data_IF_245812856373
#
_entry.id   IF_245812856373
#
_cell.length_a   1.000
_cell.length_b   1.000
_cell.length_c   1.000
_cell.angle_alpha   90.00
_cell.angle_beta   90.00
_cell.angle_gamma   90.00
#
_symmetry.space_group_name_H-M   'P 1'
#
loop_
_entity.id
_entity.type
_entity.pdbx_description
1 polymer ?
#
# COMPACT_ATOMS: atom_id res chain seq x y z
N UNK A 1 -34.05 -20.88 -73.69
CA UNK A 1 -33.29 -20.14 -74.12
C UNK A 1 -34.21 -19.03 -73.55
N UNK A 2 -33.22 -17.99 -72.20
CA UNK A 2 -32.18 -18.24 -71.85
C UNK A 2 -32.60 -16.98 -70.49
N UNK A 3 -32.62 -17.74 -69.24
CA UNK A 3 -32.22 -16.82 -68.21
C UNK A 3 -30.69 -15.86 -68.24
N UNK A 4 -31.00 -15.05 -67.36
CA UNK A 4 -29.99 -13.91 -67.12
C UNK A 4 -30.22 -13.25 -65.87
N UNK A 5 -29.45 -14.23 -65.23
CA UNK A 5 -29.03 -13.86 -63.37
C UNK A 5 -28.36 -12.27 -62.78
N UNK A 6 -28.54 -11.63 -62.03
CA UNK A 6 -27.96 -10.91 -61.65
C UNK A 6 -26.48 -10.94 -60.62
N UNK A 7 -25.28 -10.50 -60.86
CA UNK A 7 -25.07 -10.63 -59.71
C UNK A 7 -24.82 -10.66 -58.08
N UNK A 8 -24.96 -11.69 -57.04
CA UNK A 8 -25.04 -11.23 -55.51
C UNK A 8 -24.01 -10.06 -55.29
N UNK A 9 -24.06 -9.72 -54.69
CA UNK A 9 -23.53 -8.30 -53.56
C UNK A 9 -22.93 -9.01 -52.56
N UNK A 10 -21.65 -9.75 -52.64
CA UNK A 10 -21.04 -10.52 -50.93
C UNK A 10 -21.03 -9.06 -50.45
N UNK A 11 -22.04 -8.75 -49.23
CA UNK A 11 -21.65 -8.38 -47.66
C UNK A 11 -20.42 -8.72 -46.55
N UNK A 12 -19.40 -8.30 -46.94
CA UNK A 12 -18.64 -8.68 -46.25
C UNK A 12 -18.86 -8.03 -44.77
N UNK A 13 -19.23 -9.01 -44.14
CA UNK A 13 -19.69 -8.89 -42.52
C UNK A 13 -18.32 -8.57 -41.88
N UNK A 14 -17.59 -7.41 -41.46
CA UNK A 14 -16.38 -7.18 -40.85
C UNK A 14 -17.03 -7.29 -39.29
N UNK A 15 -16.75 -8.74 -38.83
CA UNK A 15 -16.97 -8.92 -37.14
C UNK A 15 -15.52 -8.05 -36.92
N UNK A 16 -16.34 -7.23 -35.91
CA UNK A 16 -15.90 -6.82 -35.07
C UNK A 16 -15.59 -7.33 -33.73
N UNK A 17 -14.28 -7.98 -34.05
CA UNK A 17 -13.91 -8.87 -32.54
C UNK A 17 -13.77 -8.07 -31.66
N UNK A 18 -14.15 -8.15 -30.18
CA UNK A 18 -13.66 -7.31 -29.17
C UNK A 18 -12.26 -6.81 -29.02
N UNK A 19 -12.05 -5.81 -29.00
CA UNK A 19 -10.37 -5.40 -28.99
C UNK A 19 -9.73 -5.83 -28.22
N UNK A 20 -8.76 -7.19 -27.99
CA UNK A 20 -8.06 -7.85 -27.10
C UNK A 20 -7.65 -6.76 -25.50
N UNK A 21 -7.55 -5.55 -25.67
CA UNK A 21 -7.74 -4.95 -24.83
C UNK A 21 -8.78 -4.92 -23.20
N UNK A 22 -10.10 -5.48 -24.54
CA UNK A 22 -11.21 -5.35 -23.49
C UNK A 22 -11.60 -6.65 -22.46
N UNK A 23 -11.01 -7.64 -22.94
CA UNK A 23 -11.05 -9.24 -22.54
C UNK A 23 -10.07 -9.43 -20.97
N UNK A 24 -8.97 -8.44 -21.02
CA UNK A 24 -8.38 -8.19 -19.61
C UNK A 24 -8.77 -7.21 -18.60
N UNK A 25 -9.87 -6.73 -18.96
CA UNK A 25 -10.14 -5.24 -17.71
C UNK A 25 -10.63 -5.53 -16.95
N UNK A 26 -12.41 -6.82 -17.34
CA UNK A 26 -12.99 -7.28 -15.97
C UNK A 26 -12.01 -7.94 -14.77
N UNK A 27 -10.97 -9.02 -15.12
CA UNK A 27 -10.57 -9.32 -13.99
C UNK A 27 -9.44 -8.61 -12.99
N UNK A 28 -9.24 -7.16 -13.38
CA UNK A 28 -8.36 -6.13 -12.78
C UNK A 28 -9.34 -5.79 -12.07
N UNK A 29 -10.58 -4.85 -12.71
CA UNK A 29 -11.57 -4.72 -11.51
C UNK A 29 -11.93 -5.58 -10.34
N UNK A 30 -12.44 -7.01 -10.91
CA UNK A 30 -13.11 -7.87 -9.14
C UNK A 30 -11.99 -7.59 -8.65
N UNK A 31 -10.59 -7.91 -8.95
CA UNK A 31 -9.14 -8.63 -7.96
C UNK A 31 -9.01 -7.48 -7.40
N UNK A 32 -9.27 -6.33 -7.33
CA UNK A 32 -8.73 -4.71 -6.39
C UNK A 32 -9.94 -4.20 -5.73
N UNK A 33 -11.47 -5.36 -6.09
CA UNK A 33 -12.36 -4.94 -5.29
C UNK A 33 -12.47 -5.92 -4.16
N UNK A 34 -12.10 -7.44 -4.76
CA UNK A 34 -11.75 -8.22 -3.38
C UNK A 34 -10.49 -8.22 -2.42
N UNK A 35 -9.73 -7.89 -3.16
CA UNK A 35 -8.22 -7.51 -2.27
C UNK A 35 -8.57 -6.48 -1.18
N UNK A 36 -9.14 -5.13 -1.76
CA UNK A 36 -9.55 -4.19 -0.62
C UNK A 36 -10.56 -4.19 0.30
N UNK A 37 -11.51 -5.19 -0.36
CA UNK A 37 -12.66 -6.05 1.05
C UNK A 37 -12.09 -6.75 1.68
N UNK A 38 -11.19 -7.35 1.56
CA UNK A 38 -9.76 -8.84 2.19
C UNK A 38 -9.25 -8.24 3.76
N UNK A 39 -8.77 -7.01 2.72
CA UNK A 39 -7.95 -5.71 3.16
C UNK A 39 -8.18 -5.24 4.58
N UNK A 40 -9.55 -4.85 4.18
CA UNK A 40 -10.22 -4.07 5.35
C UNK A 40 -11.23 -5.31 6.31
N UNK A 41 -10.93 -6.43 5.76
CA UNK A 41 -11.76 -7.29 7.06
C UNK A 41 -10.65 -7.99 7.87
N UNK A 42 -9.11 -7.68 7.14
CA UNK A 42 -8.16 -8.17 7.85
C UNK A 42 -7.29 -7.24 8.87
N UNK A 43 -6.96 -5.75 8.64
CA UNK A 43 -7.33 -4.96 9.58
C UNK A 43 -8.45 -3.84 10.08
N UNK A 44 -9.26 -4.36 10.77
CA UNK A 44 -10.51 -3.61 11.05
C UNK A 44 -9.84 -2.60 12.07
N UNK A 45 -10.36 -1.26 12.60
CA UNK A 45 -10.37 -0.75 13.47
C UNK A 45 -10.02 -1.37 15.03
N UNK A 46 -9.78 -0.75 15.89
CA UNK A 46 -9.56 -1.17 17.34
C UNK A 46 -11.06 -1.01 17.99
N UNK A 47 -11.79 0.05 17.71
CA UNK A 47 -13.14 0.24 18.33
C UNK A 47 -14.15 -0.38 18.10
N UNK A 48 -14.81 -1.44 18.32
CA UNK A 48 -15.55 -2.08 18.11
C UNK A 48 -16.90 -1.50 17.12
N UNK A 49 -17.34 -0.10 17.26
CA UNK A 49 -18.38 0.76 16.63
C UNK A 49 -17.91 0.49 15.17
N UNK A 50 -16.56 1.01 15.17
CA UNK A 50 -16.31 1.35 13.52
C UNK A 50 -15.98 0.34 13.08
N UNK A 51 -15.48 -0.90 13.62
CA UNK A 51 -15.20 -2.13 13.03
C UNK A 51 -16.46 -2.96 12.86
N UNK A 52 -17.30 -3.05 12.91
CA UNK A 52 -18.98 -3.60 13.11
C UNK A 52 -19.03 -3.52 11.72
N UNK A 53 -19.72 -1.83 11.56
CA UNK A 53 -20.06 -1.69 9.99
C UNK A 53 -18.87 -2.01 8.77
N UNK A 54 -17.90 -1.92 9.41
CA UNK A 54 -16.74 -1.93 8.10
C UNK A 54 -16.95 -3.56 7.39
N UNK A 55 -16.76 -4.84 8.74
CA UNK A 55 -17.16 -5.94 8.87
C UNK A 55 -17.63 -6.51 8.17
N UNK A 56 -19.22 -5.90 8.33
CA UNK A 56 -20.15 -6.37 8.03
C UNK A 56 -20.47 -6.43 6.44
N UNK A 57 -20.31 -4.65 6.00
CA UNK A 57 -19.73 -4.50 4.74
C UNK A 57 -19.06 -4.84 3.86
N UNK A 58 -18.03 -5.24 4.26
CA UNK A 58 -16.94 -6.09 3.41
C UNK A 58 -17.19 -7.53 3.58
N UNK A 59 -17.54 -8.22 4.17
CA UNK A 59 -18.60 -9.58 4.65
C UNK A 59 -19.47 -9.52 3.31
N UNK A 60 -20.09 -8.62 2.96
CA UNK A 60 -21.71 -8.71 2.42
C UNK A 60 -20.59 -8.69 1.22
N UNK A 61 -19.90 -7.84 0.46
CA UNK A 61 -19.50 -7.54 -0.35
C UNK A 61 -18.61 -8.64 -1.31
N UNK A 62 -17.58 -9.52 -0.34
CA UNK A 62 -17.25 -10.82 -0.55
C UNK A 62 -18.23 -12.26 -0.45
N UNK A 63 -19.28 -12.22 0.35
CA UNK A 63 -20.41 -13.15 -0.08
C UNK A 63 -21.26 -12.90 -0.96
N UNK A 64 -21.73 -11.91 -1.96
CA UNK A 64 -22.10 -11.37 -2.49
C UNK A 64 -22.32 -10.85 -3.60
N UNK A 65 -21.59 -11.04 -4.91
CA UNK A 65 -21.29 -10.74 -6.09
C UNK A 65 -21.58 -9.26 -6.57
N UNK A 66 -23.20 -9.44 -6.83
CA UNK A 66 -23.83 -8.37 -6.93
C UNK A 66 -23.61 -7.15 -6.15
N UNK A 67 -23.48 -6.93 -4.72
CA UNK A 67 -23.17 -6.69 -3.62
C UNK A 67 -21.38 -5.33 -3.80
N UNK A 68 -20.61 -6.63 -4.23
CA UNK A 68 -19.38 -6.19 -4.63
C UNK A 68 -18.99 -4.95 -5.61
N UNK A 69 -20.17 -5.04 -6.47
CA UNK A 69 -20.31 -4.12 -7.73
C UNK A 69 -21.54 -3.14 -7.75
N UNK A 70 -21.94 -2.95 -6.19
CA UNK A 70 -22.72 -1.81 -5.61
C UNK A 70 -22.02 -0.69 -5.33
N UNK A 71 -22.83 0.37 -6.33
CA UNK A 71 -22.26 1.60 -5.61
C UNK A 71 -22.49 2.09 -4.01
N UNK A 72 -23.65 1.71 -3.70
CA UNK A 72 -24.56 1.77 -2.69
C UNK A 72 -23.31 1.00 -1.70
N UNK A 73 -23.01 0.09 -2.00
CA UNK A 73 -21.65 -0.59 -0.88
C UNK A 73 -20.76 0.14 -0.42
N UNK A 74 -20.11 0.73 -1.60
CA UNK A 74 -18.39 1.54 -1.57
C UNK A 74 -18.93 2.80 -1.30
N UNK A 75 -20.27 3.42 -1.45
CA UNK A 75 -20.78 4.85 -0.44
C UNK A 75 -20.86 4.43 0.81
N UNK A 76 -21.49 3.33 1.27
CA UNK A 76 -21.48 2.74 2.74
C UNK A 76 -20.40 2.58 3.29
N UNK A 77 -19.15 1.89 2.95
CA UNK A 77 -17.52 1.75 3.46
C UNK A 77 -17.24 3.35 2.97
N UNK A 78 -17.38 3.92 2.13
CA UNK A 78 -16.74 5.41 2.50
C UNK A 78 -17.31 6.09 3.68
N UNK A 79 -18.90 6.02 4.06
CA UNK A 79 -19.35 6.96 5.08
C UNK A 79 -18.69 6.06 6.57
N UNK A 80 -18.21 4.84 6.37
CA UNK A 80 -18.08 3.93 7.62
C UNK A 80 -16.46 4.18 8.26
N UNK A 81 -15.11 4.59 6.95
CA UNK A 81 -14.08 4.85 6.84
C UNK A 81 -13.87 6.29 6.51
N UNK A 82 -14.29 7.07 6.81
CA UNK A 82 -14.61 8.18 6.88
C UNK A 82 -14.85 9.15 8.43
N UNK A 83 -15.61 8.02 8.75
CA UNK A 83 -16.22 8.46 10.37
C UNK A 83 -15.07 8.79 11.33
N UNK A 84 -14.10 7.82 11.61
CA UNK A 84 -13.38 7.95 12.45
C UNK A 84 -11.98 9.01 12.10
N UNK A 85 -12.12 9.55 10.87
CA UNK A 85 -11.08 10.42 9.98
C UNK A 85 -11.52 11.77 10.40
N UNK A 86 -13.00 12.35 10.62
CA UNK A 86 -13.81 13.02 11.35
C UNK A 86 -13.10 13.54 12.69
N UNK A 87 -13.54 12.15 13.36
CA UNK A 87 -13.85 12.07 15.01
C UNK A 87 -12.15 11.91 15.97
N UNK A 88 -11.71 11.08 14.92
CA UNK A 88 -10.04 10.92 15.83
C UNK A 88 -9.23 11.86 15.41
N UNK A 89 -9.33 12.80 14.32
CA UNK A 89 -8.75 14.28 14.26
C UNK A 89 -7.55 14.53 15.30
N UNK A 90 -6.21 14.76 15.37
CA UNK A 90 -5.54 14.59 14.15
C UNK A 90 -4.99 13.07 14.06
N UNK A 91 -5.13 12.07 14.86
CA UNK A 91 -4.13 10.92 15.64
C UNK A 91 -4.99 9.78 14.01
N UNK A 92 -6.21 10.06 13.53
CA UNK A 92 -5.65 9.06 12.43
C UNK A 92 -4.43 8.35 11.44
N UNK A 93 -4.33 7.31 11.41
CA UNK A 93 -3.16 7.05 10.27
C UNK A 93 -3.55 7.81 8.64
N UNK A 94 -2.22 7.97 8.04
CA UNK A 94 -2.34 8.24 6.63
C UNK A 94 -3.16 6.89 5.42
N UNK A 95 -3.41 6.07 6.03
CA UNK A 95 -3.68 4.72 5.02
C UNK A 95 -5.28 4.91 5.30
N UNK A 96 -5.63 5.25 6.64
CA UNK A 96 -7.11 5.68 6.84
C UNK A 96 -8.09 6.57 5.62
N UNK A 97 -7.52 8.25 5.23
CA UNK A 97 -7.85 8.89 4.72
C UNK A 97 -7.35 8.48 3.24
N UNK A 98 -6.07 7.84 2.72
CA UNK A 98 -6.41 6.86 1.43
C UNK A 98 -7.36 6.08 1.14
N UNK A 99 -7.77 5.23 2.50
CA UNK A 99 -8.91 3.46 2.08
C UNK A 99 -10.39 4.85 2.04
N UNK A 100 -10.68 5.87 3.04
CA UNK A 100 -11.68 6.72 2.32
C UNK A 100 -11.59 7.32 0.83
N UNK A 101 -10.54 7.71 0.43
CA UNK A 101 -10.27 8.09 -0.91
C UNK A 101 -10.57 6.91 -1.71
N UNK A 102 -10.00 5.97 -1.70
CA UNK A 102 -10.33 4.88 -2.14
C UNK A 102 -11.81 4.35 -2.40
N UNK A 103 -12.42 3.98 -1.29
CA UNK A 103 -13.98 3.94 -1.42
C UNK A 103 -14.49 4.93 -2.22
N UNK A 104 -14.26 6.17 -2.27
CA UNK A 104 -15.32 7.32 -2.67
C UNK A 104 -14.90 6.42 -4.39
N UNK A 105 -13.15 6.74 -4.78
CA UNK A 105 -13.12 6.36 -6.08
C UNK A 105 -13.58 4.74 -6.69
N UNK A 106 -13.51 3.77 -5.90
CA UNK A 106 -14.00 2.77 -6.45
C UNK A 106 -16.08 3.23 -6.44
N UNK A 107 -16.77 3.86 -5.92
CA UNK A 107 -17.94 4.29 -6.07
C UNK A 107 -18.26 5.23 -7.24
N UNK A 108 -17.44 6.25 -7.14
CA UNK A 108 -17.27 6.92 -8.42
C UNK A 108 -16.63 6.05 -9.95
N UNK A 109 -15.88 5.10 -9.78
CA UNK A 109 -15.30 4.62 -10.99
C UNK A 109 -16.52 3.55 -11.41
N UNK A 110 -17.49 2.98 -10.54
CA UNK A 110 -18.43 1.84 -10.62
C UNK A 110 -19.66 2.72 -11.31
N UNK A 111 -19.94 4.08 -11.07
CA UNK A 111 -20.61 4.74 -11.95
C UNK A 111 -20.36 5.22 -13.51
N UNK A 112 -19.84 4.72 -14.02
CA UNK A 112 -18.89 5.23 -15.02
C UNK A 112 -18.72 4.39 -16.37
N UNK A 113 -19.53 4.52 -17.35
CA UNK A 113 -19.59 3.77 -18.26
C UNK A 113 -18.48 2.49 -18.53
N UNK A 114 -17.27 2.87 -18.13
CA UNK A 114 -16.39 1.93 -18.29
C UNK A 114 -16.00 1.76 -17.18
N UNK A 115 -16.32 0.93 -16.16
CA UNK A 115 -15.95 0.81 -14.19
C UNK A 115 -14.34 0.59 -14.22
N UNK A 116 -13.99 -0.70 -15.15
CA UNK A 116 -12.45 -0.88 -15.21
C UNK A 116 -11.53 -0.06 -15.13
N UNK A 117 -11.68 0.56 -16.67
CA UNK A 117 -10.44 2.03 -16.71
C UNK A 117 -10.69 2.58 -15.80
N UNK A 118 -11.91 3.00 -15.19
CA UNK A 118 -12.19 4.23 -14.42
C UNK A 118 -11.38 4.16 -13.33
N UNK A 119 -11.35 2.94 -12.29
CA UNK A 119 -10.84 2.30 -11.75
C UNK A 119 -9.44 2.11 -11.48
N UNK A 120 -8.63 1.80 -12.86
CA UNK A 120 -7.70 1.81 -12.87
C UNK A 120 -7.01 3.03 -13.05
N UNK A 121 -7.44 4.12 -13.57
CA UNK A 121 -6.64 5.28 -13.52
C UNK A 121 -7.08 6.11 -12.33
N UNK A 122 -8.09 5.86 -11.47
CA UNK A 122 -8.31 6.31 -10.52
C UNK A 122 -7.22 5.57 -9.41
N UNK A 123 -6.73 4.56 -9.28
CA UNK A 123 -5.79 3.49 -8.13
C UNK A 123 -4.64 4.17 -8.68
N UNK A 124 -4.08 4.57 -10.01
CA UNK A 124 -3.06 4.54 -10.81
C UNK A 124 -2.92 6.45 -10.24
N UNK A 125 -3.54 7.28 -10.14
CA UNK A 125 -3.27 8.46 -9.62
C UNK A 125 -3.65 8.44 -7.82
N UNK A 126 -3.97 7.57 -6.85
CA UNK A 126 -4.34 7.45 -5.41
C UNK A 126 -2.29 6.81 -5.30
N UNK A 127 -2.06 6.43 -5.98
CA UNK A 127 -0.85 5.59 -5.31
C UNK A 127 0.05 6.93 -5.96
N UNK A 128 -0.09 7.28 -7.05
CA UNK A 128 0.84 8.41 -7.46
C UNK A 128 1.21 9.02 -6.68
N UNK A 129 -0.03 9.87 -6.52
CA UNK A 129 -0.13 11.17 -5.41
C UNK A 129 -0.18 11.27 -4.05
N UNK A 130 -0.16 9.91 -3.39
CA UNK A 130 0.37 9.48 -1.92
C UNK A 130 1.75 9.45 -2.18
N UNK A 131 2.27 8.91 -2.90
CA UNK A 131 3.79 9.19 -2.48
C UNK A 131 4.32 10.23 -3.04
N UNK A 132 3.86 11.20 -4.27
CA UNK A 132 4.43 12.01 -4.66
C UNK A 132 4.71 12.89 -3.30
N UNK A 133 3.48 12.96 -2.65
CA UNK A 133 3.25 14.17 -1.34
C UNK A 133 4.15 13.28 -0.11
N UNK A 134 4.07 12.31 0.04
CA UNK A 134 5.07 11.58 1.18
C UNK A 134 6.75 12.17 1.02
N UNK A 135 7.16 11.96 -0.55
CA UNK A 135 8.19 12.65 -1.13
C UNK A 135 8.21 13.85 -0.64
N UNK A 136 7.22 15.13 -0.89
CA UNK A 136 7.54 16.43 -1.06
C UNK A 136 7.11 16.50 0.88
N UNK A 137 6.71 15.97 1.63
CA UNK A 137 6.55 16.06 2.44
C UNK A 137 7.70 16.14 3.46
N UNK A 138 8.71 14.79 3.24
CA UNK A 138 9.87 14.87 3.60
C UNK A 138 11.29 15.66 3.05
N UNK A 139 10.96 16.39 1.91
CA UNK A 139 12.00 17.14 1.08
C UNK A 139 12.14 18.14 1.19
N UNK A 140 10.62 19.13 1.75
CA UNK A 140 10.07 20.22 1.48
C UNK A 140 9.54 20.79 3.50
N UNK A 141 8.69 19.54 3.54
CA UNK A 141 8.43 19.91 5.25
C UNK A 141 8.99 19.68 6.66
N UNK A 142 9.83 18.71 6.48
CA UNK A 142 10.32 17.91 7.45
C UNK A 142 12.05 17.93 7.25
N UNK A 143 12.59 18.48 7.75
CA UNK A 143 13.81 18.85 7.67
C UNK A 143 15.08 17.70 8.49
N UNK A 144 14.37 17.64 9.96
CA UNK A 144 15.22 16.31 10.13
C UNK A 144 14.77 14.68 9.75
N UNK A 145 13.95 14.81 8.68
CA UNK A 145 13.91 13.86 7.62
C UNK A 145 15.52 13.75 7.15
N UNK A 146 15.71 15.05 6.42
CA UNK A 146 16.59 14.74 5.36
C UNK A 146 18.18 14.67 6.10
N UNK A 147 17.72 15.48 7.24
CA UNK A 147 19.00 15.23 8.22
C UNK A 147 19.61 13.59 9.25
N UNK A 148 18.53 12.87 8.67
CA UNK A 148 18.22 11.53 9.19
C UNK A 148 17.89 11.07 10.69
N UNK A 149 17.87 12.65 11.95
CA UNK A 149 17.50 12.39 12.81
C UNK A 149 16.42 11.76 12.93
N UNK A 150 15.06 11.98 12.20
CA UNK A 150 13.70 10.81 12.07
C UNK A 150 13.97 9.69 12.35
N UNK A 151 15.04 8.72 10.83
CA UNK A 151 15.46 7.57 10.86
C UNK A 151 16.08 7.15 12.14
N UNK A 152 17.05 8.16 12.72
CA UNK A 152 17.85 7.71 14.16
C UNK A 152 16.77 7.43 15.16
N UNK A 153 15.86 8.59 15.49
CA UNK A 153 14.77 7.64 16.48
C UNK A 153 14.22 6.63 16.09
N UNK A 154 13.73 6.61 15.49
CA UNK A 154 12.79 5.83 14.51
C UNK A 154 13.38 4.51 14.86
N UNK A 155 14.65 4.11 14.46
CA UNK A 155 16.00 3.18 14.92
C UNK A 155 15.90 2.57 16.22
N UNK A 156 15.83 3.09 17.26
CA UNK A 156 16.16 2.94 18.22
C UNK A 156 15.14 3.22 19.57
N UNK A 157 13.82 3.74 19.00
CA UNK A 157 12.43 3.81 19.48
C UNK A 157 11.06 3.29 19.25
N UNK A 158 11.39 2.52 17.80
CA UNK A 158 10.25 1.98 17.38
C UNK A 158 10.48 0.22 16.96
N UNK A 159 10.17 -0.51 17.73
CA UNK A 159 10.64 -2.17 18.33
C UNK A 159 10.23 -2.51 17.18
N UNK A 160 9.19 -2.03 16.45
CA UNK A 160 9.69 -2.85 14.56
C UNK A 160 10.68 -2.87 14.08
N UNK A 161 11.52 -2.07 14.34
CA UNK A 161 13.04 -1.78 13.47
C UNK A 161 14.03 -2.31 14.54
N UNK A 162 13.77 -2.64 15.44
CA UNK A 162 14.64 -3.75 16.70
C UNK A 162 15.52 -4.60 15.29
N UNK A 163 14.66 -5.46 14.87
CA UNK A 163 14.94 -7.00 14.66
C UNK A 163 16.23 -6.12 13.17
N UNK A 164 15.94 -5.39 12.25
CA UNK A 164 16.16 -4.53 10.93
C UNK A 164 17.62 -3.94 12.24
N UNK A 165 17.55 -2.95 13.26
CA UNK A 165 19.17 -2.70 13.51
C UNK A 165 20.01 -3.78 13.79
N UNK A 166 19.59 -5.51 14.67
CA UNK A 166 20.32 -6.14 15.09
C UNK A 166 20.49 -6.59 13.70
N UNK A 167 19.88 -7.30 12.79
CA UNK A 167 20.11 -7.77 11.51
C UNK A 167 21.12 -7.08 10.44
N UNK A 168 21.59 -6.00 10.75
CA UNK A 168 22.27 -4.86 10.10
C UNK A 168 24.35 -4.70 11.39
N UNK A 169 23.75 -5.40 12.52
CA UNK A 169 25.16 -5.38 12.85
C UNK A 169 25.53 -4.24 13.61
N UNK A 170 24.09 -3.17 13.60
CA UNK A 170 24.48 -2.19 14.22
C UNK A 170 24.22 -2.03 16.03
N UNK A 171 23.88 -3.23 16.83
CA UNK A 171 23.25 -3.48 18.15
C UNK A 171 22.64 -4.68 18.17
N UNK A 172 22.83 -5.27 19.41
CA UNK A 172 22.32 -6.33 20.10
C UNK A 172 20.88 -6.51 20.68
N UNK A 173 20.47 -7.39 20.46
CA UNK A 173 19.07 -7.40 21.76
C UNK A 173 18.70 -7.31 23.09
N UNK A 174 20.45 -7.54 23.65
CA UNK A 174 20.73 -6.89 24.63
C UNK A 174 20.91 -5.68 25.00
N UNK A 175 21.47 -5.21 23.77
CA UNK A 175 22.04 -3.47 24.06
C UNK A 175 20.68 -2.71 23.62
N UNK A 176 19.89 -3.00 22.77
CA UNK A 176 18.19 -2.51 22.63
C UNK A 176 17.64 -2.46 23.85
N UNK A 177 17.57 -4.02 24.35
CA UNK A 177 16.79 -3.77 25.78
C UNK A 177 17.06 -2.74 26.83
N UNK A 178 18.60 -2.82 26.74
CA UNK A 178 19.01 -1.58 27.94
C UNK A 178 18.56 -0.25 27.34
N UNK A 179 18.72 -0.33 26.20
CA UNK A 179 18.64 1.25 25.67
C UNK A 179 16.75 1.66 25.21
N UNK A 180 16.06 0.42 25.23
CA UNK A 180 14.95 0.75 25.47
C UNK A 180 14.59 1.60 27.19
N UNK A 181 14.83 0.34 28.41
CA UNK A 181 14.92 1.06 29.63
C UNK A 181 15.44 2.02 29.92
N UNK A 182 16.69 2.76 29.30
CA UNK A 182 17.29 3.80 29.12
C UNK A 182 16.60 4.96 28.87
N UNK A 183 15.62 4.75 27.78
CA UNK A 183 14.32 5.52 27.03
C UNK A 183 13.13 5.81 28.24
N UNK A 184 12.53 4.80 28.52
CA UNK A 184 12.00 5.24 29.43
C UNK A 184 11.86 5.27 30.52
N UNK A 185 13.26 5.50 30.99
CA UNK A 185 13.65 5.97 32.68
C UNK A 185 13.70 7.56 31.95
N UNK A 186 13.78 7.90 31.09
CA UNK A 186 14.26 9.69 30.52
C UNK A 186 12.75 9.96 30.31
N UNK A 187 11.83 8.97 29.28
CA UNK A 187 10.33 9.51 29.43
C UNK A 187 9.46 9.98 30.47
N UNK A 188 9.30 8.67 31.11
CA UNK A 188 8.72 9.02 32.41
C UNK A 188 9.30 10.18 33.31
N UNK A 189 10.60 10.74 33.18
CA UNK A 189 11.18 11.04 34.16
C UNK A 189 11.71 10.91 35.48
N UNK A 190 12.34 9.67 35.35
CA UNK A 190 12.66 9.11 36.25
C UNK A 190 14.29 9.26 36.44
N UNK A 191 14.52 9.37 35.33
CA UNK A 191 16.29 9.83 34.78
C UNK A 191 16.13 11.60 34.13
N UNK A 192 17.07 12.05 33.95
CA UNK A 192 17.62 12.99 33.16
C UNK A 192 18.33 12.48 32.09
N UNK A 193 18.34 12.55 30.97
CA UNK A 193 18.81 12.14 29.25
C UNK A 193 20.83 11.54 29.75
N UNK A 194 21.09 12.45 30.02
CA UNK A 194 22.58 12.30 30.93
C UNK A 194 22.50 11.23 32.12
N UNK A 195 21.38 11.59 32.97
CA UNK A 195 21.51 10.12 33.51
C UNK A 195 21.37 8.26 33.14
N UNK A 196 20.20 8.47 31.80
CA UNK A 196 19.27 7.55 31.52
C UNK A 196 20.91 6.47 31.14
N UNK A 197 21.48 6.49 31.33
CA UNK A 197 22.35 5.29 30.49
C UNK A 197 22.29 5.10 29.38
N UNK A 198 21.38 6.10 28.34
CA UNK A 198 21.29 5.59 26.76
C UNK A 198 22.52 5.43 26.04
N UNK A 199 22.61 4.78 25.40
CA UNK A 199 24.06 4.80 24.07
C UNK A 199 23.86 4.32 23.14
N UNK A 200 24.05 5.72 22.41
CA UNK A 200 23.67 5.59 20.94
C UNK A 200 24.61 4.14 19.83
N UNK A 201 24.28 3.16 19.35
CA UNK A 201 25.18 2.08 18.96
C UNK A 201 26.09 2.38 17.80
N UNK A 202 26.82 2.09 17.80
CA UNK A 202 27.99 2.10 16.52
C UNK A 202 27.22 2.28 15.38
N UNK A 203 27.41 3.22 14.18
CA UNK A 203 27.01 2.59 13.34
C UNK A 203 25.41 2.94 12.98
N UNK A 204 25.04 3.43 13.95
CA UNK A 204 23.56 3.81 13.82
C UNK A 204 23.15 5.26 12.86
N UNK A 205 24.24 6.32 12.76
CA UNK A 205 24.01 7.21 11.74
C UNK A 205 24.35 6.84 10.96
N UNK A 206 24.81 5.81 9.75
CA UNK A 206 25.35 5.75 8.84
C UNK A 206 24.04 4.31 8.41
N UNK A 207 23.52 4.01 9.03
CA UNK A 207 22.26 2.99 8.65
C UNK A 207 21.03 3.77 8.46
N UNK A 208 21.17 4.99 9.84
CA UNK A 208 19.88 5.80 9.61
C UNK A 208 20.06 6.40 8.26
N UNK A 209 20.71 7.00 7.70
CA UNK A 209 21.45 7.75 6.43
C UNK A 209 20.99 6.61 5.39
N UNK A 210 21.95 6.10 5.42
CA UNK A 210 21.47 4.70 4.42
C UNK A 210 19.83 4.26 4.18
N UNK A 211 19.03 4.48 4.98
CA UNK A 211 17.37 3.91 5.17
C UNK A 211 16.72 5.30 4.81
N UNK A 212 17.04 6.27 5.24
CA UNK A 212 16.35 7.51 5.07
C UNK A 212 16.78 7.98 3.45
N UNK A 213 17.78 7.40 2.61
CA UNK A 213 17.94 7.65 1.17
C UNK A 213 17.06 6.95 0.30
N UNK A 214 17.44 5.16 1.04
CA UNK A 214 16.80 4.16 0.39
C UNK A 214 15.33 4.77 0.02
N UNK A 215 14.66 5.19 1.56
CA UNK A 215 13.14 5.22 1.48
C UNK A 215 12.85 6.77 0.33
N UNK A 216 13.60 7.48 0.46
CA UNK A 216 13.29 8.58 -0.46
C UNK A 216 13.32 8.26 -1.89
N UNK A 217 14.53 7.45 -2.29
CA UNK A 217 14.39 7.08 -3.55
C UNK A 217 13.46 6.17 -3.46
N UNK A 218 13.34 5.68 -3.09
CA UNK A 218 11.89 4.05 -3.38
C UNK A 218 10.37 5.05 -3.72
N UNK A 219 10.00 5.81 -2.73
CA UNK A 219 8.94 6.63 -2.81
C UNK A 219 8.69 7.71 -4.13
N UNK A 220 9.99 8.10 -4.19
CA UNK A 220 10.32 9.36 -5.30
C UNK A 220 10.02 7.74 -6.49
N UNK A 221 10.91 7.06 -6.88
CA UNK A 221 10.36 6.18 -7.98
C UNK A 221 8.96 5.81 -8.13
N UNK A 222 8.03 5.56 -7.19
CA UNK A 222 6.78 4.99 -6.83
C UNK A 222 6.35 6.08 -7.36
N UNK A 223 5.97 7.32 -7.18
CA UNK A 223 5.67 8.30 -7.33
C UNK A 223 5.73 8.90 -9.02
N UNK A 224 7.15 8.77 -9.77
CA UNK A 224 7.43 8.85 -10.49
C UNK A 224 6.95 8.05 -11.74
N UNK A 225 6.96 6.75 -11.27
CA UNK A 225 6.16 5.60 -12.15
C UNK A 225 4.90 5.43 -12.56
N UNK A 226 4.17 6.24 -11.39
CA UNK A 226 2.54 6.38 -11.29
C UNK A 226 2.16 7.36 -12.17
N UNK A 227 3.05 8.90 -11.67
CA UNK A 227 2.56 10.11 -12.05
C UNK A 227 2.89 10.19 -13.91
N UNK A 228 3.96 9.72 -14.41
CA UNK A 228 4.87 9.81 -15.16
C UNK A 228 3.34 9.57 -17.07
N UNK A 229 3.56 9.64 -18.08
CA UNK A 229 2.75 9.76 -18.51
C UNK A 229 3.05 7.77 -19.40
N UNK A 230 1.84 7.29 -19.55
CA UNK A 230 1.43 5.79 -19.58
C UNK A 230 2.64 5.17 -21.03
N UNK A 231 3.29 4.06 -20.82
CA UNK A 231 4.19 3.60 -21.94
C UNK A 231 5.40 4.56 -22.17
N UNK A 232 5.78 5.79 -21.40
CA UNK A 232 7.18 6.74 -21.71
C UNK A 232 7.69 6.38 -19.97
N UNK A 233 9.29 6.21 -19.93
CA UNK A 233 10.47 6.21 -18.94
C UNK A 233 9.61 5.31 -17.97
N UNK A 234 9.72 6.12 -16.54
CA UNK A 234 9.52 5.68 -15.57
C UNK A 234 8.04 4.32 -15.49
N UNK A 235 7.17 5.17 -16.02
CA UNK A 235 5.76 4.36 -16.06
C UNK A 235 5.66 3.11 -16.64
N UNK A 236 7.18 2.88 -17.28
CA UNK A 236 6.86 1.27 -17.99
C UNK A 236 7.56 0.22 -16.88
N UNK A 237 8.17 0.84 -15.51
CA UNK A 237 8.62 0.07 -14.52
C UNK A 237 7.90 0.23 -12.96
N UNK A 238 6.30 0.83 -12.92
CA UNK A 238 5.46 1.57 -12.16
C UNK A 238 5.38 0.30 -11.02
N UNK A 239 4.72 -1.16 -11.66
CA UNK A 239 4.45 -2.05 -10.97
C UNK A 239 5.88 -2.95 -10.39
N UNK A 240 7.16 -2.65 -11.21
CA UNK A 240 8.07 -3.57 -10.38
C UNK A 240 8.29 -2.40 -9.38
N UNK A 241 8.54 -1.25 -9.21
CA UNK A 241 8.60 0.16 -8.11
C UNK A 241 7.79 -0.30 -6.78
N UNK A 242 6.31 -0.26 -7.05
CA UNK A 242 5.63 -0.30 -6.00
C UNK A 242 5.62 -2.00 -5.58
N UNK A 243 5.55 -3.11 -6.35
CA UNK A 243 6.24 -4.30 -6.05
C UNK A 243 7.02 -4.16 -4.82
N UNK A 244 8.50 -3.11 -5.67
CA UNK A 244 9.78 -3.70 -4.73
C UNK A 244 9.72 -2.92 -3.71
N UNK A 245 9.01 -2.00 -3.41
CA UNK A 245 8.95 -0.85 -2.16
C UNK A 245 7.74 -1.61 -1.32
N UNK A 246 6.63 -2.49 -1.98
CA UNK A 246 5.87 -3.28 -0.77
C UNK A 246 6.55 -4.44 -0.52
N UNK A 247 7.53 -5.37 -0.81
CA UNK A 247 8.40 -5.96 -0.37
C UNK A 247 9.08 -5.91 0.29
N UNK A 248 10.07 -4.50 0.21
CA UNK A 248 11.11 -4.37 1.38
C UNK A 248 10.43 -3.73 2.44
N UNK A 249 9.73 -2.15 1.94
CA UNK A 249 9.12 -1.73 3.37
C UNK A 249 8.59 -2.25 4.42
N UNK A 250 7.59 -3.27 3.96
CA UNK A 250 6.77 -3.86 4.72
C UNK A 250 7.53 -4.97 5.42
N UNK A 251 9.01 -5.64 5.04
CA UNK A 251 9.59 -6.72 5.72
C UNK A 251 9.39 -6.33 7.30
N UNK A 252 10.12 -4.91 7.41
CA UNK A 252 10.38 -4.46 8.98
C UNK A 252 9.49 -3.08 9.17
N UNK A 253 8.86 -2.60 8.39
CA UNK A 253 7.79 -1.13 8.99
C UNK A 253 6.21 -1.81 8.34
N UNK A 254 5.79 -2.75 9.59
CA UNK A 254 4.73 -3.26 9.05
C UNK A 254 3.52 -2.38 9.19
N UNK A 255 3.02 -1.24 8.24
CA UNK A 255 2.08 -0.71 8.67
C UNK A 255 0.92 -1.52 7.34
N UNK A 256 0.26 -2.33 8.07
CA UNK A 256 -0.67 -3.50 7.57
C UNK A 256 -0.87 -2.75 6.58
N UNK A 257 -2.70 -2.40 7.08
CA UNK A 257 -3.11 -1.51 6.23
C UNK A 257 -3.29 -0.88 4.88
N UNK A 258 -2.00 -0.03 4.61
CA UNK A 258 -1.27 0.50 4.34
C UNK A 258 -0.51 -0.59 2.83
N UNK A 259 -0.05 -1.49 3.61
CA UNK A 259 0.58 -2.51 2.21
C UNK A 259 -0.74 -3.39 1.57
N UNK A 260 -1.72 -3.76 2.29
CA UNK A 260 -3.01 -4.49 2.00
C UNK A 260 -3.38 -3.57 0.80
N UNK A 261 -3.84 -2.10 1.51
CA UNK A 261 -4.23 -0.66 0.36
C UNK A 261 -3.44 -0.70 -0.86
N UNK A 262 -2.26 -0.75 -0.79
CA UNK A 262 -1.69 -0.30 -1.97
C UNK A 262 -1.35 -1.91 -2.94
N UNK A 263 -1.16 -2.84 -2.61
CA UNK A 263 -1.28 -4.38 -3.49
C UNK A 263 -2.46 -4.12 -3.99
N UNK A 264 -4.12 -4.10 -3.62
CA UNK A 264 -5.50 -3.46 -3.57
C UNK A 264 -5.21 -2.93 -5.16
N UNK A 265 -4.79 -1.35 -4.94
CA UNK A 265 -4.69 0.04 -6.05
C UNK A 265 -3.88 -0.79 -6.81
N UNK A 266 -2.88 -1.09 -6.50
CA UNK A 266 -1.56 -1.97 -7.48
C UNK A 266 -2.62 -2.73 -8.53
N UNK A 267 -3.26 -4.06 -7.89
CA UNK A 267 -3.98 -5.15 -8.71
C UNK A 267 -4.73 -4.45 -9.80
N UNK A 268 -5.62 -3.71 -8.75
CA UNK A 268 -6.66 -2.75 -9.54
C UNK A 268 -6.27 -1.66 -10.97
N UNK A 269 -5.21 -1.37 -10.75
CA UNK A 269 -4.42 -0.57 -11.83
C UNK A 269 -3.73 -1.84 -12.96
N UNK A 270 -3.43 -2.93 -12.50
CA UNK A 270 -2.88 -3.99 -13.40
C UNK A 270 -3.21 -4.30 -14.65
N UNK A 271 -2.52 -3.63 -15.87
CA UNK A 271 -2.85 -4.11 -17.07
C UNK A 271 -2.32 -5.76 -17.60
N UNK A 272 -1.49 -6.31 -16.82
CA UNK A 272 -0.48 -7.68 -17.48
C UNK A 272 -0.85 -8.40 -15.79
N UNK A 273 -1.33 -9.91 -16.55
CA UNK A 273 -1.82 -10.75 -15.35
C UNK A 273 -0.56 -11.01 -14.65
N UNK A 274 0.88 -11.05 -15.19
CA UNK A 274 2.05 -11.43 -14.22
C UNK A 274 1.88 -9.95 -13.56
N UNK A 275 1.75 -8.81 -13.40
CA UNK A 275 1.97 -7.77 -12.57
C UNK A 275 0.71 -8.39 -11.59
N UNK A 276 -0.50 -8.56 -12.01
CA UNK A 276 -1.75 -8.73 -10.90
C UNK A 276 -1.65 -9.81 -10.04
N UNK A 277 -1.23 -11.19 -10.63
CA UNK A 277 -0.04 -12.16 -9.72
C UNK A 277 0.88 -11.48 -8.35
N UNK A 278 1.50 -10.89 -9.08
CA UNK A 278 3.02 -9.95 -8.21
C UNK A 278 1.95 -9.28 -6.90
N UNK A 279 0.56 -8.61 -7.25
CA UNK A 279 0.42 -7.62 -6.37
C UNK A 279 -0.15 -8.68 -5.26
N UNK A 280 -0.96 -10.02 -5.81
CA UNK A 280 -1.58 -10.84 -5.06
C UNK A 280 -0.47 -11.97 -4.22
N UNK A 281 1.07 -11.86 -4.68
CA UNK A 281 2.01 -12.30 -4.20
C UNK A 281 2.03 -11.42 -2.77
N UNK A 282 2.12 -10.17 -3.05
CA UNK A 282 2.57 -8.82 -2.39
C UNK A 282 1.52 -8.46 -0.94
N UNK A 283 -0.03 -8.58 -1.26
CA UNK A 283 -0.54 -8.82 -0.58
C UNK A 283 -0.82 -9.91 0.64
N UNK A 284 -0.02 -11.13 0.42
CA UNK A 284 0.10 -12.29 0.83
C UNK A 284 1.02 -11.85 1.85
N UNK A 285 2.17 -11.79 0.98
CA UNK A 285 3.29 -11.54 1.49
C UNK A 285 3.41 -10.50 2.73
N UNK A 286 2.53 -9.29 3.15
CA UNK A 286 2.28 -8.38 3.83
C UNK A 286 2.03 -9.52 4.98
N UNK A 287 0.70 -10.21 4.79
CA UNK A 287 -0.33 -11.08 5.83
C UNK A 287 1.33 -12.30 6.40
N UNK A 288 2.47 -12.49 5.87
CA UNK A 288 3.08 -13.56 5.94
C UNK A 288 3.93 -13.17 6.83
N UNK A 289 4.78 -11.68 6.16
CA UNK A 289 5.39 -10.65 7.86
C UNK A 289 4.95 -10.24 8.71
N UNK A 290 3.75 -10.11 8.90
CA UNK A 290 2.80 -10.27 10.17
C UNK A 290 2.70 -11.31 10.83
N UNK A 291 2.71 -12.88 10.53
CA UNK A 291 2.42 -14.11 10.88
C UNK A 291 3.34 -14.70 11.75
N UNK A 292 4.84 -14.63 10.75
CA UNK A 292 6.09 -15.13 10.64
C UNK A 292 7.14 -14.63 11.10
N UNK A 293 8.09 -14.87 12.60
CA UNK A 293 8.79 -14.09 13.18
C UNK A 293 10.01 -13.83 12.19
N UNK A 294 9.94 -13.94 10.47
CA UNK A 294 11.08 -14.15 9.61
C UNK A 294 12.14 -13.49 10.10
N UNK A 295 12.10 -12.65 10.63
CA UNK A 295 13.83 -11.84 10.78
C UNK A 295 14.09 -12.11 12.10
N UNK A 296 13.38 -12.86 13.49
CA UNK A 296 13.93 -13.69 14.35
C UNK A 296 14.81 -14.79 13.82
N UNK A 297 14.07 -15.36 13.13
CA UNK A 297 14.57 -16.79 12.27
C UNK A 297 15.95 -16.82 11.97
N UNK A 298 15.91 -15.62 10.93
CA UNK A 298 17.00 -15.09 10.19
C UNK A 298 18.48 -14.80 11.10
N UNK A 299 18.04 -14.31 12.13
CA UNK A 299 19.00 -13.59 13.52
C UNK A 299 19.56 -15.12 14.15
N UNK A 300 18.87 -16.16 14.50
CA UNK A 300 19.01 -16.83 15.10
C UNK A 300 19.81 -18.07 13.85
N UNK A 301 19.81 -17.83 12.77
CA UNK A 301 20.87 -18.67 12.06
C UNK A 301 21.94 -17.94 11.65
N UNK A 302 22.20 -16.49 11.74
CA UNK A 302 23.62 -15.92 11.29
C UNK A 302 23.92 -15.90 12.48
N UNK A 303 23.49 -15.85 14.07
CA UNK A 303 23.86 -15.88 14.93
C UNK A 303 24.42 -16.95 16.13
#
# INVERSE_FOLDING_TARGET
MSAAALPGGRRAGAGVGPRPAQVEAAPSLELGLRLTLLGIALDPPLLWLERMPLLLLAGLGLAVPSALRSRALWAALLAAAAWPLVWQWPFSDNHDYLTALWCLAVACALSATDPARALAHHARRLVGLSFAFAVLWKVALAPDFLDGRFMRVTLVSDGRFENLAVLAGVTTHDEWARNDLALDAYLSGEATWEESGFREPPGLRALAGGLTAATLAMEAAVALGFLWPLGRGPSRFRNAFLLLFTATTYSFATVRGFGWLLASLGAAQAERRAARVGYLAAFALVALYRSVPWSRFLIERLH
#
